data_IF_782470466405
#
_entry.id   IF_782470466405
#
_cell.length_a   1.000
_cell.length_b   1.000
_cell.length_c   1.000
_cell.angle_alpha   90.00
_cell.angle_beta   90.00
_cell.angle_gamma   90.00
#
_symmetry.space_group_name_H-M   'P 1'
#
loop_
_entity.id
_entity.type
_entity.pdbx_description
1 polymer ?
#
# COMPACT_ATOMS: atom_id res chain seq x y z
N UNK A 1 -17.72 -13.93 51.25
CA UNK A 1 -17.94 -12.45 51.12
C UNK A 1 -16.92 -12.12 49.99
N UNK A 2 -16.81 -12.19 49.15
CA UNK A 2 -17.59 -11.03 47.83
C UNK A 2 -16.72 -10.29 47.38
N UNK A 3 -16.28 -10.43 45.81
CA UNK A 3 -16.38 -9.35 44.83
C UNK A 3 -15.42 -8.22 44.73
N UNK A 4 -14.35 -8.28 43.84
CA UNK A 4 -14.12 -7.89 43.08
C UNK A 4 -13.90 -7.92 41.67
N UNK A 5 -14.66 -8.68 40.90
CA UNK A 5 -14.45 -8.79 39.42
C UNK A 5 -14.63 -6.74 39.34
N UNK A 6 -13.33 -6.66 38.41
CA UNK A 6 -13.29 -4.93 37.67
C UNK A 6 -12.42 -5.58 36.62
N UNK A 7 -12.01 -6.34 35.99
CA UNK A 7 -11.46 -6.01 34.79
C UNK A 7 -11.75 -5.10 33.82
N UNK A 8 -11.45 -3.76 34.10
CA UNK A 8 -11.88 -2.65 32.83
C UNK A 8 -10.60 -2.77 32.22
N UNK A 9 -10.20 -3.82 30.80
CA UNK A 9 -9.61 -3.55 30.11
C UNK A 9 -10.12 -3.78 28.60
N UNK A 10 -11.20 -2.81 28.20
CA UNK A 10 -11.61 -2.85 26.82
C UNK A 10 -11.72 -1.90 25.89
N UNK A 11 -10.82 -1.01 26.35
CA UNK A 11 -10.81 1.06 26.15
C UNK A 11 -9.19 0.58 25.17
N UNK A 12 -8.22 -0.34 25.47
CA UNK A 12 -7.09 -0.62 24.77
C UNK A 12 -7.62 -1.65 23.19
N UNK A 13 -8.18 -2.31 23.77
CA UNK A 13 -7.81 -3.54 22.20
C UNK A 13 -8.47 -3.13 20.86
N UNK A 14 -9.34 -2.43 21.23
CA UNK A 14 -10.50 -1.62 19.86
C UNK A 14 -9.25 -0.84 19.38
N UNK A 15 -8.88 0.28 20.08
CA UNK A 15 -7.70 1.30 19.75
C UNK A 15 -6.51 1.25 19.27
N UNK A 16 -6.14 0.12 19.74
CA UNK A 16 -4.40 -0.47 19.57
C UNK A 16 -4.80 -0.99 17.69
N UNK A 17 -5.99 -2.00 17.59
CA UNK A 17 -6.87 -2.77 16.34
C UNK A 17 -6.71 -1.48 15.44
N UNK A 18 -7.44 -0.81 15.55
CA UNK A 18 -8.09 0.84 14.73
C UNK A 18 -6.56 2.08 14.27
N UNK A 19 -5.53 1.51 15.75
CA UNK A 19 -3.77 2.17 15.11
C UNK A 19 -2.92 1.07 14.27
N UNK A 20 -3.22 -0.15 14.34
CA UNK A 20 -2.62 -1.23 13.76
C UNK A 20 -3.21 -0.89 11.97
N UNK A 21 -4.31 -0.86 12.02
CA UNK A 21 -4.95 -1.13 10.87
C UNK A 21 -4.57 0.76 10.10
N UNK A 22 -4.91 1.59 10.73
CA UNK A 22 -4.29 2.90 10.14
C UNK A 22 -3.07 2.81 9.65
N UNK A 23 -1.86 2.82 10.93
CA UNK A 23 -0.71 2.53 10.19
C UNK A 23 -0.47 1.26 9.07
N UNK A 24 -1.26 0.45 8.98
CA UNK A 24 -0.80 -0.73 7.95
C UNK A 24 -1.32 0.38 6.78
N UNK A 25 -2.71 0.79 6.88
CA UNK A 25 -3.23 1.62 5.49
C UNK A 25 -1.91 2.62 4.70
N UNK A 26 -1.81 3.33 6.13
CA UNK A 26 -0.82 4.49 5.45
C UNK A 26 0.69 4.09 5.36
N UNK A 27 1.20 2.32 5.28
CA UNK A 27 2.32 1.92 4.91
C UNK A 27 1.79 1.13 3.51
N UNK A 28 0.66 0.79 3.40
CA UNK A 28 -0.16 0.86 2.12
C UNK A 28 -0.56 1.28 0.87
N UNK A 29 -0.61 2.65 1.32
CA UNK A 29 -0.69 4.07 0.38
C UNK A 29 0.58 4.21 0.01
N UNK A 30 1.83 4.46 0.53
CA UNK A 30 3.21 4.31 0.20
C UNK A 30 3.54 3.97 -1.06
N UNK A 31 3.58 2.85 -1.55
CA UNK A 31 4.01 1.77 -2.55
C UNK A 31 2.70 2.33 -3.38
N UNK A 32 1.92 2.58 -3.39
CA UNK A 32 0.60 2.88 -4.60
C UNK A 32 0.99 3.98 -4.91
N UNK A 33 1.37 4.71 -3.89
CA UNK A 33 2.29 6.43 -4.99
C UNK A 33 3.62 6.47 -5.25
N UNK A 34 4.50 5.58 -4.71
CA UNK A 34 5.91 5.14 -5.69
C UNK A 34 5.36 4.71 -6.75
N UNK A 35 4.64 3.66 -6.47
CA UNK A 35 4.09 3.40 -8.32
C UNK A 35 3.57 4.35 -9.39
N UNK A 36 2.36 5.20 -8.93
CA UNK A 36 2.52 6.38 -9.38
C UNK A 36 3.42 6.73 -10.00
N UNK A 37 4.51 7.55 -9.21
CA UNK A 37 5.52 8.42 -9.11
C UNK A 37 6.47 7.50 -10.34
N UNK A 38 6.61 6.54 -10.31
CA UNK A 38 7.57 5.88 -11.40
C UNK A 38 6.81 5.78 -13.03
N UNK A 39 5.83 5.46 -12.77
CA UNK A 39 4.51 5.38 -13.99
C UNK A 39 4.62 7.00 -14.62
N UNK A 40 4.72 8.02 -13.76
CA UNK A 40 4.75 9.17 -14.52
C UNK A 40 5.75 9.52 -15.28
N UNK A 41 7.05 8.34 -15.08
CA UNK A 41 8.11 9.00 -15.67
C UNK A 41 8.21 7.88 -17.15
N UNK A 42 7.17 6.91 -17.28
CA UNK A 42 7.05 6.41 -18.72
C UNK A 42 6.83 6.95 -19.69
N UNK A 43 7.29 6.84 -21.26
CA UNK A 43 8.82 5.94 -21.41
C UNK A 43 9.84 6.83 -20.82
N UNK A 44 10.81 6.12 -20.28
CA UNK A 44 12.24 6.60 -20.24
C UNK A 44 13.27 6.54 -21.47
N UNK A 45 13.87 7.40 -21.64
CA UNK A 45 14.65 7.37 -22.89
C UNK A 45 15.74 6.51 -22.69
N UNK A 46 16.11 5.95 -21.52
CA UNK A 46 17.31 5.19 -21.60
C UNK A 46 16.85 3.99 -21.25
N UNK A 47 16.87 2.57 -22.26
CA UNK A 47 16.79 1.28 -21.51
C UNK A 47 16.92 0.96 -20.42
N UNK A 48 17.86 0.74 -19.78
CA UNK A 48 18.67 0.65 -18.46
C UNK A 48 17.42 1.18 -17.24
N UNK A 49 17.13 2.75 -17.53
CA UNK A 49 16.18 3.53 -16.59
C UNK A 49 15.13 2.70 -16.80
N UNK A 50 14.58 2.19 -17.64
CA UNK A 50 13.23 1.55 -17.99
C UNK A 50 13.04 0.14 -17.66
N UNK A 51 14.21 -0.65 -17.66
CA UNK A 51 14.35 -2.09 -16.79
C UNK A 51 14.18 -1.82 -15.23
N UNK A 52 14.94 -0.72 -14.97
CA UNK A 52 15.34 -0.65 -13.24
C UNK A 52 13.89 -0.14 -13.03
N UNK A 53 13.12 0.58 -13.73
CA UNK A 53 11.64 1.46 -13.02
C UNK A 53 11.13 0.28 -13.00
N UNK A 54 10.77 -0.83 -13.99
CA UNK A 54 10.16 -2.16 -13.76
C UNK A 54 10.47 -2.97 -12.38
N UNK A 55 11.93 -3.06 -12.59
CA UNK A 55 12.08 -3.94 -11.17
C UNK A 55 11.69 -3.67 -10.10
N UNK A 56 11.41 -1.86 -9.91
CA UNK A 56 10.98 -1.46 -8.75
C UNK A 56 9.25 -1.71 -8.68
N UNK A 57 8.78 -1.02 -9.70
CA UNK A 57 7.51 -1.00 -10.24
C UNK A 57 7.00 -2.64 -9.66
N UNK A 58 7.28 -3.83 -10.29
CA UNK A 58 7.04 -5.00 -9.51
C UNK A 58 7.55 -5.37 -8.31
N UNK A 59 9.03 -5.20 -7.36
CA UNK A 59 9.11 -5.01 -6.62
C UNK A 59 7.80 -4.61 -5.48
N UNK A 60 7.67 -2.98 -5.78
CA UNK A 60 6.49 -2.43 -4.66
C UNK A 60 4.88 -3.05 -5.09
N UNK A 61 4.47 -3.55 -6.08
CA UNK A 61 3.61 -4.48 -6.35
C UNK A 61 3.44 -6.07 -5.16
N UNK A 62 4.83 -6.34 -5.43
CA UNK A 62 4.62 -7.89 -4.24
C UNK A 62 4.22 -7.38 -2.92
N UNK A 63 4.99 -6.21 -2.43
CA UNK A 63 4.39 -5.96 -1.17
C UNK A 63 3.08 -5.47 -0.71
N UNK A 64 2.25 -5.28 -1.60
CA UNK A 64 0.97 -4.59 -1.72
C UNK A 64 -0.10 -6.13 -1.30
N UNK A 65 -0.73 -5.65 -0.51
CA UNK A 65 -1.73 -6.59 -0.24
C UNK A 65 -2.94 -6.59 -1.10
N UNK A 66 -3.53 -5.47 -1.26
CA UNK A 66 -5.04 -5.25 -1.63
C UNK A 66 -4.39 -5.04 -2.96
N UNK A 67 -3.94 -5.66 -3.97
CA UNK A 67 -3.37 -5.41 -5.68
C UNK A 67 -4.61 -4.96 -6.34
N UNK A 68 -5.97 -5.52 -6.11
CA UNK A 68 -7.29 -5.13 -6.92
C UNK A 68 -7.51 -3.92 -6.64
N UNK A 69 -7.86 -3.30 -5.15
CA UNK A 69 -7.82 -2.25 -5.20
C UNK A 69 -7.02 -1.23 -5.30
N UNK A 70 -5.93 -1.66 -5.76
CA UNK A 70 -4.75 -0.51 -6.16
C UNK A 70 -4.55 -0.41 -7.58
N UNK A 71 -5.46 -1.23 -8.20
CA UNK A 71 -5.27 -0.88 -9.51
C UNK A 71 -6.60 -0.54 -9.89
N UNK A 72 -8.04 -0.37 -9.23
CA UNK A 72 -8.58 0.07 -9.21
C UNK A 72 -8.62 1.98 -9.33
N UNK A 73 -7.78 1.95 -8.04
CA UNK A 73 -7.38 3.56 -7.42
C UNK A 73 -6.27 3.87 -8.67
N UNK A 74 -5.87 3.19 -9.77
CA UNK A 74 -5.39 4.00 -10.78
C UNK A 74 -5.99 4.56 -11.57
N UNK A 75 -4.89 5.87 -12.28
CA UNK A 75 -5.76 6.21 -13.20
C UNK A 75 -5.74 5.12 -14.49
N UNK A 76 -6.57 5.64 -15.48
CA UNK A 76 -6.61 4.79 -16.45
C UNK A 76 -5.36 5.02 -17.47
N UNK A 77 -4.87 6.21 -17.92
CA UNK A 77 -3.60 5.77 -18.31
C UNK A 77 -2.06 5.11 -17.72
N UNK A 78 -2.34 5.24 -16.35
CA UNK A 78 -1.46 4.48 -15.31
C UNK A 78 -1.74 2.80 -15.81
N UNK A 79 -2.93 2.34 -16.04
CA UNK A 79 -3.05 1.15 -15.73
C UNK A 79 -2.77 0.65 -17.09
N UNK A 80 -2.70 1.34 -18.36
CA UNK A 80 -2.25 1.47 -19.92
C UNK A 80 -0.67 1.10 -19.87
N UNK A 81 -0.08 1.88 -19.35
CA UNK A 81 1.46 1.90 -18.84
C UNK A 81 1.66 0.14 -18.13
N UNK A 82 1.06 -0.02 -17.15
CA UNK A 82 1.29 -1.35 -16.33
C UNK A 82 1.05 -2.29 -17.15
N UNK A 83 0.22 -2.41 -18.34
CA UNK A 83 -0.49 -3.37 -19.05
C UNK A 83 0.60 -3.40 -20.28
N UNK A 84 1.45 -2.76 -20.62
CA UNK A 84 2.22 -3.20 -21.70
C UNK A 84 3.77 -4.05 -21.45
#
# INVERSE_FOLDING_TARGET
MAEAEKFVESDNVEDVLAKIENKSLKIEYKPIEAIKTMLKCYPPQDERCKSMNWIRVHEALMVIKDVDGMIRSLDPQYYDILMK
#
